data_IF_416401983940
#
_entry.id   IF_416401983940
#
_cell.length_a   1.000
_cell.length_b   1.000
_cell.length_c   1.000
_cell.angle_alpha   90.00
_cell.angle_beta   90.00
_cell.angle_gamma   90.00
#
_symmetry.space_group_name_H-M   'P 1'
#
loop_
_entity.id
_entity.type
_entity.pdbx_description
1 polymer ?
#
# COMPACT_ATOMS: atom_id res chain seq x y z
N UNK A 1 18.65 21.22 -11.32
CA UNK A 1 17.41 20.61 -11.82
C UNK A 1 17.99 18.82 -11.77
N UNK A 2 17.34 18.52 -10.29
CA UNK A 2 17.82 17.43 -9.95
C UNK A 2 17.34 16.16 -10.71
N UNK A 3 17.60 15.54 -11.60
CA UNK A 3 17.52 14.18 -12.21
C UNK A 3 16.99 13.52 -10.65
N UNK A 4 15.99 13.24 -10.56
CA UNK A 4 15.61 12.16 -10.35
C UNK A 4 14.82 10.98 -10.84
N UNK A 5 16.15 9.87 -11.05
CA UNK A 5 16.04 8.87 -11.39
C UNK A 5 14.41 7.63 -11.46
N UNK A 6 13.82 8.02 -12.73
CA UNK A 6 12.13 7.48 -11.88
C UNK A 6 12.94 5.42 -12.64
N UNK A 7 13.18 5.12 -11.24
CA UNK A 7 12.87 3.13 -11.61
C UNK A 7 11.18 3.11 -12.07
N UNK A 8 11.32 2.64 -13.27
CA UNK A 8 9.91 1.94 -13.91
C UNK A 8 10.23 0.54 -13.03
N UNK A 9 9.32 0.26 -12.62
CA UNK A 9 8.97 -1.42 -12.37
C UNK A 9 7.82 -1.88 -12.83
N UNK A 10 7.60 -3.08 -13.69
CA UNK A 10 6.75 -3.45 -13.98
C UNK A 10 6.39 -4.34 -13.38
N UNK A 11 5.29 -4.69 -12.84
CA UNK A 11 4.14 -4.98 -11.71
C UNK A 11 3.46 -6.20 -12.24
N UNK A 12 3.35 -6.19 -13.85
CA UNK A 12 3.13 -7.71 -14.57
C UNK A 12 1.43 -6.98 -14.72
N UNK A 13 0.25 -7.53 -15.52
CA UNK A 13 -1.14 -7.14 -15.81
C UNK A 13 -1.15 -5.89 -15.97
N UNK A 14 0.02 -4.95 -16.80
CA UNK A 14 -0.18 -3.83 -17.45
C UNK A 14 -0.06 -2.63 -16.39
N UNK A 15 0.46 -3.00 -15.22
CA UNK A 15 0.45 -2.25 -14.15
C UNK A 15 2.20 -1.58 -13.87
N UNK A 16 2.39 -0.96 -14.26
CA UNK A 16 3.73 -0.12 -14.13
C UNK A 16 4.08 0.75 -12.86
N UNK A 17 4.91 0.72 -11.98
CA UNK A 17 5.33 1.30 -10.65
C UNK A 17 6.46 2.22 -11.08
N UNK A 18 6.20 3.49 -11.24
CA UNK A 18 7.28 4.88 -11.43
C UNK A 18 7.84 5.04 -9.87
N UNK A 19 8.52 4.93 -9.58
CA UNK A 19 9.21 4.94 -8.09
C UNK A 19 9.58 6.66 -8.20
N UNK A 20 9.40 7.42 -7.60
CA UNK A 20 9.67 9.20 -7.58
C UNK A 20 10.14 9.37 -6.49
N UNK A 21 9.93 8.39 -5.91
CA UNK A 21 10.56 9.09 -4.32
C UNK A 21 10.99 7.45 -3.38
N UNK A 22 12.33 7.30 -3.34
CA UNK A 22 12.73 6.23 -2.06
C UNK A 22 13.37 7.27 -0.42
N UNK A 23 12.92 7.26 0.09
CA UNK A 23 13.41 7.44 1.56
C UNK A 23 13.79 6.23 2.81
N UNK A 24 14.77 5.74 2.92
CA UNK A 24 14.90 5.13 4.39
C UNK A 24 15.15 6.31 5.50
N UNK A 25 14.44 5.50 6.70
CA UNK A 25 14.36 6.37 7.85
C UNK A 25 14.64 5.20 8.89
N UNK A 26 15.80 5.51 8.89
CA UNK A 26 16.24 4.28 10.08
C UNK A 26 16.06 4.36 11.60
N UNK A 27 15.88 5.60 11.88
CA UNK A 27 14.87 6.02 13.52
C UNK A 27 13.42 4.55 13.91
N UNK A 28 12.99 4.67 12.46
CA UNK A 28 11.68 4.08 12.55
C UNK A 28 12.06 2.56 11.94
N UNK A 29 12.90 2.49 10.86
CA UNK A 29 13.41 1.12 10.75
C UNK A 29 12.59 0.89 9.53
N UNK A 30 11.86 2.39 9.04
CA UNK A 30 11.06 1.74 7.57
C UNK A 30 11.67 2.49 6.30
N UNK A 31 11.34 2.06 5.57
CA UNK A 31 12.09 2.29 3.68
C UNK A 31 10.16 3.20 3.25
N UNK A 32 10.18 4.09 3.09
CA UNK A 32 9.15 5.13 2.39
C UNK A 32 9.31 5.44 0.98
N UNK A 33 8.22 4.64 0.41
CA UNK A 33 8.47 5.06 -1.25
C UNK A 33 6.86 5.41 -1.49
N UNK A 34 7.18 6.59 -2.68
CA UNK A 34 6.26 7.30 -3.20
C UNK A 34 6.24 6.95 -4.64
N UNK A 35 5.55 6.63 -5.24
CA UNK A 35 5.44 6.31 -6.79
C UNK A 35 4.28 6.36 -7.40
N UNK A 36 4.14 6.45 -8.82
CA UNK A 36 3.08 6.61 -9.65
C UNK A 36 2.53 4.96 -10.32
N UNK A 37 1.45 4.70 -9.93
CA UNK A 37 0.90 3.12 -10.60
C UNK A 37 0.07 3.85 -11.84
N UNK A 38 0.71 3.06 -12.67
CA UNK A 38 0.57 3.43 -13.81
C UNK A 38 -0.60 2.13 -14.32
N UNK A 39 -1.57 2.41 -14.65
CA UNK A 39 -2.40 1.40 -14.67
C UNK A 39 -3.26 1.86 -16.49
N UNK A 40 -3.08 1.29 -17.38
CA UNK A 40 -3.32 2.00 -18.87
C UNK A 40 -4.46 0.81 -19.16
N UNK A 41 -5.90 1.28 -19.35
CA UNK A 41 -7.05 0.45 -19.64
C UNK A 41 -7.28 -0.82 -18.33
N UNK A 42 -7.12 -0.54 -17.14
CA UNK A 42 -7.47 -1.26 -16.29
C UNK A 42 -7.75 -0.42 -14.85
N UNK A 43 -8.68 -0.69 -14.23
CA UNK A 43 -9.07 -0.63 -13.53
C UNK A 43 -8.36 0.05 -12.20
N UNK A 44 -8.61 0.86 -10.95
CA UNK A 44 -7.84 0.93 -10.00
C UNK A 44 -7.16 -0.56 -9.05
N UNK A 45 -6.10 -0.65 -9.25
CA UNK A 45 -5.68 -2.29 -9.11
C UNK A 45 -6.32 -1.88 -7.18
N UNK A 46 -6.65 -3.14 -6.92
CA UNK A 46 -6.58 -4.11 -5.38
C UNK A 46 -5.59 -3.15 -4.60
N UNK A 47 -5.80 -2.91 -3.15
CA UNK A 47 -4.67 -2.69 -2.28
C UNK A 47 -3.63 -3.76 -2.27
N UNK A 48 -4.48 -5.25 -1.51
CA UNK A 48 -4.62 -6.27 -1.41
C UNK A 48 -3.16 -7.06 -2.74
N UNK A 49 -3.61 -7.07 -3.85
CA UNK A 49 -3.12 -7.02 -5.22
C UNK A 49 -1.87 -5.91 -5.30
N UNK A 50 -1.78 -4.88 -5.12
CA UNK A 50 -0.27 -4.05 -4.95
C UNK A 50 0.47 -4.53 -3.92
N UNK A 51 0.43 -4.22 -2.56
CA UNK A 51 0.96 -5.08 -2.16
C UNK A 51 1.50 -6.14 -1.85
N UNK A 52 0.97 -7.75 -2.61
CA UNK A 52 1.35 -8.61 -2.83
C UNK A 52 2.46 -8.57 -4.05
N UNK A 53 2.22 -7.86 -4.85
CA UNK A 53 3.43 -7.27 -6.22
C UNK A 53 4.67 -6.60 -5.45
N UNK A 54 4.57 -5.53 -4.52
CA UNK A 54 5.29 -5.13 -3.59
C UNK A 54 6.32 -6.19 -2.87
N UNK A 55 5.36 -6.89 -2.39
CA UNK A 55 6.24 -7.76 -1.38
C UNK A 55 7.25 -8.72 -2.25
N UNK A 56 6.76 -9.45 -3.56
CA UNK A 56 7.36 -9.57 -4.59
C UNK A 56 8.83 -9.39 -5.02
N UNK A 57 8.42 -7.79 -5.51
CA UNK A 57 9.50 -7.21 -5.96
C UNK A 57 10.57 -6.91 -5.02
N UNK A 58 10.08 -6.58 -3.83
CA UNK A 58 11.74 -6.26 -2.68
C UNK A 58 11.78 -7.80 -2.40
N UNK A 59 11.01 -8.94 -2.44
CA UNK A 59 11.30 -10.27 -1.75
C UNK A 59 11.25 -9.47 -0.33
N UNK A 60 10.04 -9.40 0.14
CA UNK A 60 9.95 -9.00 1.95
C UNK A 60 8.67 -9.65 1.78
N UNK A 61 8.62 -10.21 3.47
CA UNK A 61 7.47 -10.55 3.51
C UNK A 61 6.10 -10.33 3.07
N UNK A 62 4.72 -10.22 3.20
CA UNK A 62 3.82 -9.40 3.07
C UNK A 62 3.31 -8.80 3.98
N UNK A 63 3.92 -8.94 5.16
CA UNK A 63 3.40 -8.77 7.04
C UNK A 63 4.05 -7.46 6.92
N UNK A 64 5.39 -7.26 6.41
CA UNK A 64 5.98 -5.50 6.38
C UNK A 64 5.57 -4.57 5.81
N UNK A 65 5.05 -5.12 4.60
CA UNK A 65 4.36 -4.01 3.31
C UNK A 65 3.49 -3.45 3.86
N UNK A 66 3.09 -2.20 3.84
CA UNK A 66 1.94 -1.38 4.20
C UNK A 66 1.92 -0.19 2.98
N UNK A 67 0.54 -0.54 2.48
CA UNK A 67 -0.18 0.28 1.49
C UNK A 67 -0.59 1.51 2.15
N UNK A 68 -0.22 3.08 2.65
CA UNK A 68 -1.00 3.68 3.29
C UNK A 68 -1.59 4.10 2.58
N UNK A 69 -1.68 4.97 1.09
CA UNK A 69 -2.43 5.29 0.58
C UNK A 69 -2.29 5.34 -1.11
N UNK A 70 -3.63 4.74 -1.87
CA UNK A 70 -3.64 5.37 -3.47
C UNK A 70 -4.57 6.06 -3.37
N UNK A 71 -4.26 7.14 -4.20
CA UNK A 71 -5.30 8.45 -4.79
C UNK A 71 -4.79 8.33 -6.30
N UNK A 72 -5.61 7.88 -7.22
CA UNK A 72 -6.08 7.78 -8.19
C UNK A 72 -6.14 9.58 -8.95
N UNK A 73 -5.12 9.82 -9.84
CA UNK A 73 -5.25 10.94 -10.45
C UNK A 73 -6.76 10.95 -11.68
N UNK A 74 -7.56 11.86 -11.63
CA UNK A 74 -9.28 11.81 -12.33
C UNK A 74 -8.19 12.59 -13.35
N UNK A 75 -9.11 11.57 -14.51
CA UNK A 75 -9.13 11.56 -16.02
C UNK A 75 -8.02 11.19 -16.52
N UNK A 76 -7.00 10.68 -15.63
CA UNK A 76 -5.68 9.99 -16.12
C UNK A 76 -5.25 8.72 -15.92
N UNK A 77 -5.49 7.35 -16.10
CA UNK A 77 -5.03 6.10 -15.61
C UNK A 77 -3.50 5.97 -14.61
N UNK A 78 -3.43 6.67 -13.89
CA UNK A 78 -2.31 7.25 -13.37
C UNK A 78 -2.73 7.04 -11.72
N UNK A 79 -2.05 6.07 -10.23
CA UNK A 79 -2.43 6.52 -9.28
C UNK A 79 -1.49 6.63 -8.44
N UNK A 80 -1.19 8.08 -8.05
CA UNK A 80 -0.18 8.09 -6.51
C UNK A 80 -0.52 7.06 -5.39
N UNK A 81 0.49 6.57 -5.26
CA UNK A 81 0.97 5.14 -4.07
C UNK A 81 1.89 6.02 -3.20
N UNK A 82 1.57 5.44 -2.28
CA UNK A 82 2.47 5.76 -0.61
C UNK A 82 2.66 4.20 0.07
N UNK A 83 3.73 3.77 -0.25
CA UNK A 83 3.85 2.47 0.29
C UNK A 83 5.44 2.89 1.94
N UNK A 84 4.97 2.00 2.60
CA UNK A 84 5.26 2.08 3.68
C UNK A 84 6.42 0.37 3.82
N UNK A 85 7.19 0.01 3.51
CA UNK A 85 7.79 -1.10 3.83
C UNK A 85 9.01 -1.39 5.34
N UNK A 86 8.11 -1.72 6.17
CA UNK A 86 9.18 -2.04 7.62
C UNK A 86 10.21 -2.73 7.69
N UNK A 87 11.28 -2.82 8.46
CA UNK A 87 12.36 -4.31 8.60
C UNK A 87 11.94 -5.33 9.35
N UNK A 88 10.72 -4.75 10.71
CA UNK A 88 10.25 -5.72 11.43
C UNK A 88 8.78 -5.86 11.63
N UNK A 89 8.42 -6.85 11.71
CA UNK A 89 6.58 -6.60 11.63
C UNK A 89 5.81 -6.37 13.29
N UNK A 90 6.68 -6.57 14.31
CA UNK A 90 5.71 -6.13 15.09
C UNK A 90 6.38 -4.43 15.19
N UNK A 91 7.01 -4.10 15.14
CA UNK A 91 7.16 -2.78 14.94
C UNK A 91 6.01 -1.60 13.62
N UNK A 92 5.73 -2.67 12.61
CA UNK A 92 4.45 -2.07 11.91
C UNK A 92 3.45 -2.02 12.68
N UNK A 93 3.34 -2.72 13.54
CA UNK A 93 2.16 -3.10 14.56
C UNK A 93 2.43 -2.38 15.63
N UNK A 94 3.36 -1.63 15.44
CA UNK A 94 2.86 -0.59 17.14
C UNK A 94 2.87 0.75 16.01
N UNK A 95 3.38 1.17 15.21
CA UNK A 95 3.22 2.37 14.19
C UNK A 95 2.45 2.90 13.60
N UNK A 96 1.84 1.40 12.70
CA UNK A 96 0.89 2.09 11.77
C UNK A 96 -0.50 1.81 12.68
N UNK A 97 -1.81 3.11 12.57
CA UNK A 97 -2.47 2.83 12.76
C UNK A 97 -3.69 1.53 12.26
N UNK A 98 -4.38 1.86 13.50
CA UNK A 98 -5.47 0.26 13.44
C UNK A 98 -6.32 0.29 12.22
N UNK A 99 -6.63 1.57 11.46
CA UNK A 99 -7.57 1.47 10.04
C UNK A 99 -6.39 1.91 9.03
N UNK A 100 -5.08 1.48 8.94
CA UNK A 100 -4.78 1.03 8.01
C UNK A 100 -4.28 -0.56 7.63
N UNK A 101 -3.66 -1.12 9.45
CA UNK A 101 -3.98 -2.34 9.17
C UNK A 101 -5.33 -2.94 8.71
N UNK A 102 -6.39 -2.70 8.96
CA UNK A 102 -7.59 -3.15 8.17
C UNK A 102 -8.27 -3.10 6.80
N UNK A 103 -7.41 -1.95 6.46
CA UNK A 103 -7.08 -1.64 4.95
C UNK A 103 -6.51 -2.57 4.00
N UNK A 104 -5.59 -2.83 4.60
CA UNK A 104 -4.08 -3.70 3.92
C UNK A 104 -4.43 -5.29 4.19
N UNK A 105 -5.67 -5.83 5.68
CA UNK A 105 -6.28 -6.81 5.66
C UNK A 105 -6.68 -7.68 4.24
N UNK A 106 -6.65 -8.60 4.48
CA UNK A 106 -7.05 -9.67 2.88
C UNK A 106 -8.53 -8.98 3.04
N UNK A 107 -9.50 -9.36 1.72
CA UNK A 107 -10.86 -8.44 1.50
C UNK A 107 -12.12 -9.18 2.66
N UNK A 108 -11.69 -10.59 2.52
CA UNK A 108 -12.37 -11.46 3.97
C UNK A 108 -12.49 -10.77 5.03
N UNK A 109 -11.35 -11.03 5.99
CA UNK A 109 -11.19 -10.44 6.94
C UNK A 109 -11.53 -8.92 7.65
N UNK A 110 -11.21 -7.79 6.55
CA UNK A 110 -12.04 -6.34 6.15
C UNK A 110 -13.48 -6.63 6.50
N UNK A 111 -14.04 -7.65 5.77
CA UNK A 111 -15.54 -7.59 5.58
C UNK A 111 -16.14 -7.84 7.29
N UNK A 112 -15.21 -9.37 7.68
CA UNK A 112 -16.00 -9.71 9.32
C UNK A 112 -15.86 -8.57 10.06
N UNK A 113 -14.71 -7.55 10.40
CA UNK A 113 -14.53 -6.85 11.39
C UNK A 113 -15.28 -5.83 10.93
N UNK A 114 -15.69 -5.00 9.93
CA UNK A 114 -16.72 -4.21 9.64
C UNK A 114 -17.89 -5.16 9.88
N UNK A 115 -18.43 -5.85 10.13
CA UNK A 115 -19.55 -6.10 10.57
C UNK A 115 -19.75 -6.53 11.70
N UNK A 116 -18.94 -6.48 12.55
CA UNK A 116 -18.63 -6.94 14.37
C UNK A 116 -18.79 -5.06 14.62
N UNK A 117 -18.12 -4.05 13.82
CA UNK A 117 -18.61 -2.72 13.95
C UNK A 117 -19.68 -2.60 14.61
N UNK A 118 -20.49 -2.74 12.74
CA UNK A 118 -21.62 -2.15 13.00
C UNK A 118 -22.55 -2.97 13.61
N UNK A 119 -22.44 -4.60 14.33
CA UNK A 119 -23.15 -5.21 15.01
C UNK A 119 -23.04 -4.25 16.46
N UNK A 120 -22.03 -4.21 17.20
CA UNK A 120 -21.59 -3.35 18.32
C UNK A 120 -22.08 -1.96 18.19
N UNK A 121 -22.29 -1.33 17.43
CA UNK A 121 -22.87 0.15 16.86
C UNK A 121 -24.42 -0.18 17.34
N UNK A 122 -25.00 -1.28 16.65
CA UNK A 122 -26.33 -1.61 16.43
C UNK A 122 -26.90 -1.75 18.11
N UNK A 123 -26.15 -3.04 18.36
CA UNK A 123 -26.23 -3.30 19.86
C UNK A 123 -26.31 -1.64 21.01
N UNK A 124 -25.40 -1.15 20.95
CA UNK A 124 -25.67 0.35 21.44
C UNK A 124 -27.10 1.72 21.14
N UNK A 125 -27.41 0.99 20.62
CA UNK A 125 -29.18 2.33 20.15
C UNK A 125 -30.14 1.23 20.45
#
# INVERSE_FOLDING_TARGET
>A
MSQQSSTMIDLGDDIKLEVIRERDNPLIGRKEITGYLHHHAKGTPQRYEVRRRIAEIFKVPLEVVYVRSIQTEFGWGRSKIEIHIYRDPKRAEEIEPLHIRLKNLPPEERKAKLQELRKAKESRK
#
